data_IF_764017925888
#
_entry.id   IF_764017925888
#
_cell.length_a   1.000
_cell.length_b   1.000
_cell.length_c   1.000
_cell.angle_alpha   90.00
_cell.angle_beta   90.00
_cell.angle_gamma   90.00
#
_symmetry.space_group_name_H-M   'P 1'
#
loop_
_entity.id
_entity.type
_entity.pdbx_description
1 polymer ?
#
# COMPACT_ATOMS: atom_id res chain seq x y z
N UNK A 1 -14.55 -51.10 12.08
CA UNK A 1 -14.67 -50.82 10.84
C UNK A 1 -15.09 -49.29 10.74
N UNK A 2 -16.27 -49.06 11.54
CA UNK A 2 -16.79 -47.81 11.47
C UNK A 2 -15.97 -46.72 12.36
N UNK A 3 -15.58 -47.18 13.95
CA UNK A 3 -15.10 -46.22 14.70
C UNK A 3 -14.27 -46.10 14.70
N UNK A 4 -13.04 -46.65 13.51
CA UNK A 4 -11.91 -46.22 12.71
C UNK A 4 -11.89 -45.05 11.79
N UNK A 5 -13.01 -45.37 11.12
CA UNK A 5 -12.80 -44.19 10.46
C UNK A 5 -13.10 -42.45 11.11
N UNK A 6 -14.24 -43.34 12.18
CA UNK A 6 -14.06 -41.67 12.99
C UNK A 6 -13.27 -41.08 13.64
N UNK A 7 -12.16 -42.18 14.37
CA UNK A 7 -10.70 -41.77 14.56
C UNK A 7 -9.63 -41.11 13.67
N UNK A 8 -9.66 -41.60 12.59
CA UNK A 8 -9.09 -41.03 11.84
C UNK A 8 -9.69 -39.38 11.30
N UNK A 9 -11.05 -39.44 10.92
CA UNK A 9 -11.37 -38.09 10.90
C UNK A 9 -11.01 -36.94 11.76
N UNK A 10 -11.25 -37.52 12.71
CA UNK A 10 -11.00 -36.89 14.33
C UNK A 10 -9.37 -36.73 14.37
N UNK A 11 -8.64 -36.98 13.93
CA UNK A 11 -7.20 -36.82 13.94
C UNK A 11 -6.65 -36.00 12.71
N UNK A 12 -7.69 -36.04 11.72
CA UNK A 12 -7.09 -35.00 10.71
C UNK A 12 -8.11 -33.51 11.08
N UNK A 13 -8.99 -33.54 11.44
CA UNK A 13 -9.87 -32.07 12.20
C UNK A 13 -8.82 -31.72 13.01
N UNK A 14 -7.93 -32.25 13.84
CA UNK A 14 -7.12 -31.87 14.75
C UNK A 14 -5.57 -31.77 14.35
N UNK A 15 -5.70 -32.04 13.22
CA UNK A 15 -4.42 -31.91 12.58
C UNK A 15 -4.26 -30.65 11.68
N UNK A 16 -5.58 -30.19 11.02
CA UNK A 16 -5.76 -29.50 10.27
C UNK A 16 -6.33 -27.95 11.21
N UNK A 17 -6.74 -28.18 12.28
CA UNK A 17 -6.59 -27.29 13.38
C UNK A 17 -5.50 -26.37 13.69
N UNK A 18 -4.93 -27.22 14.17
CA UNK A 18 -3.66 -27.14 15.14
C UNK A 18 -2.72 -26.27 13.60
N UNK A 19 -2.85 -27.14 12.43
CA UNK A 19 -2.24 -26.30 11.50
C UNK A 19 -2.36 -24.87 11.22
N UNK A 20 -3.87 -24.49 10.55
CA UNK A 20 -4.23 -23.52 10.75
C UNK A 20 -3.84 -22.22 11.85
N UNK A 21 -3.66 -22.78 13.55
CA UNK A 21 -3.27 -21.95 14.38
C UNK A 21 -1.79 -21.51 14.00
N UNK A 22 -0.90 -22.80 13.43
CA UNK A 22 0.32 -22.11 13.32
C UNK A 22 0.51 -21.45 12.14
N UNK A 23 -0.79 -21.16 11.32
CA UNK A 23 -0.19 -20.25 10.19
C UNK A 23 -0.86 -19.25 10.69
N UNK A 24 -1.48 -19.23 11.22
CA UNK A 24 -2.33 -17.48 12.17
C UNK A 24 -1.47 -17.07 13.13
N UNK A 25 -0.48 -18.00 13.41
CA UNK A 25 0.46 -17.35 14.88
C UNK A 25 2.38 -17.22 14.12
N UNK A 26 2.25 -18.06 13.14
CA UNK A 26 3.82 -17.89 12.26
C UNK A 26 4.14 -18.28 10.82
N UNK A 27 2.50 -18.36 10.47
CA UNK A 27 2.93 -18.28 9.23
C UNK A 27 1.87 -17.29 8.18
N UNK A 28 1.47 -17.47 6.87
CA UNK A 28 0.81 -16.50 6.26
C UNK A 28 -0.49 -15.89 6.74
N UNK A 29 -1.08 -16.76 7.73
CA UNK A 29 -2.15 -15.75 7.77
C UNK A 29 -2.01 -15.02 9.30
N UNK A 30 -0.98 -14.94 9.67
CA UNK A 30 -0.10 -13.55 10.66
C UNK A 30 -0.70 -12.09 10.61
N UNK A 31 -1.10 -11.50 9.31
CA UNK A 31 -1.24 -10.00 9.28
C UNK A 31 -2.87 -10.40 9.81
N UNK A 32 -3.21 -11.39 9.96
CA UNK A 32 -5.10 -11.57 10.42
C UNK A 32 -4.69 -11.76 12.37
N UNK A 33 -3.80 -12.15 12.17
CA UNK A 33 -3.77 -12.51 14.15
C UNK A 33 -3.98 -11.56 14.48
N UNK A 34 -4.58 -11.65 16.10
CA UNK A 34 -5.10 -11.10 16.95
C UNK A 34 -3.57 -10.77 18.07
N UNK A 35 -2.79 -12.32 18.04
CA UNK A 35 -1.46 -11.93 18.74
C UNK A 35 -0.12 -11.95 17.91
N UNK A 36 0.84 -10.84 18.18
CA UNK A 36 1.65 -10.75 17.65
C UNK A 36 2.53 -11.71 18.34
N UNK A 37 2.65 -13.21 17.72
CA UNK A 37 3.45 -14.01 18.23
C UNK A 37 4.60 -13.95 17.89
N UNK A 38 6.02 -14.02 18.71
CA UNK A 38 7.43 -13.62 18.99
C UNK A 38 7.80 -12.62 18.63
N UNK A 39 7.05 -11.83 18.92
CA UNK A 39 7.54 -10.44 18.52
C UNK A 39 7.60 -9.68 20.25
N UNK A 40 8.34 -9.00 20.46
CA UNK A 40 8.38 -7.78 21.68
C UNK A 40 7.91 -6.43 21.45
N UNK A 41 6.64 -6.17 21.99
CA UNK A 41 5.97 -4.78 21.72
C UNK A 41 5.89 -3.61 22.35
N UNK A 42 6.08 -2.67 21.60
CA UNK A 42 6.67 -1.34 21.97
C UNK A 42 5.73 -0.24 21.79
N UNK A 43 5.03 0.52 22.67
CA UNK A 43 3.80 1.68 22.36
C UNK A 43 4.34 2.57 21.97
N UNK A 44 4.60 3.15 21.28
CA UNK A 44 4.79 5.00 20.92
C UNK A 44 3.17 5.69 21.25
N UNK A 45 3.41 6.91 21.01
CA UNK A 45 2.08 8.14 21.29
C UNK A 45 0.98 7.53 20.79
N UNK A 46 1.28 7.52 19.21
CA UNK A 46 0.46 7.41 18.37
C UNK A 46 0.55 5.55 16.90
N UNK A 47 1.50 4.97 17.59
CA UNK A 47 1.77 3.50 16.54
C UNK A 47 2.38 2.69 17.48
N UNK A 48 2.29 1.38 17.19
CA UNK A 48 2.97 0.02 18.25
C UNK A 48 3.99 -0.25 17.11
N UNK A 49 5.45 -0.94 17.74
CA UNK A 49 6.06 -1.05 17.27
C UNK A 49 6.43 -2.71 17.69
N UNK A 50 6.18 -4.10 16.82
CA UNK A 50 6.71 -4.73 17.13
C UNK A 50 7.82 -5.63 16.69
N UNK A 51 8.96 -5.83 17.52
CA UNK A 51 10.35 -6.28 17.06
C UNK A 51 10.97 -7.22 17.78
N UNK A 52 12.23 -7.66 16.94
CA UNK A 52 13.42 -8.82 18.18
C UNK A 52 14.29 -8.46 19.07
N UNK A 53 14.30 -7.17 19.18
CA UNK A 53 14.98 -6.63 19.95
C UNK A 53 14.97 -5.17 20.32
N UNK A 54 16.07 -4.44 20.53
CA UNK A 54 15.56 -2.72 20.31
C UNK A 54 15.71 -1.98 19.67
N UNK A 55 14.28 -1.31 19.02
CA UNK A 55 14.77 -0.65 18.14
C UNK A 55 15.46 0.53 18.02
N UNK A 56 15.98 1.07 16.97
CA UNK A 56 17.29 1.83 16.63
C UNK A 56 15.87 3.43 17.12
N UNK A 57 16.72 4.11 18.09
CA UNK A 57 15.78 5.49 18.47
C UNK A 57 15.64 6.59 17.03
N UNK A 58 16.85 6.52 16.60
CA UNK A 58 16.20 7.15 14.72
C UNK A 58 15.11 6.88 13.86
N UNK A 59 15.16 5.57 14.48
CA UNK A 59 13.69 4.77 13.30
C UNK A 59 12.33 4.96 13.53
N UNK A 60 12.24 5.38 14.73
CA UNK A 60 11.11 5.56 15.60
C UNK A 60 10.64 7.01 15.42
N UNK A 61 12.11 8.36 15.43
CA UNK A 61 11.17 9.64 15.62
C UNK A 61 10.51 10.05 13.90
N UNK A 62 10.97 9.51 13.31
CA UNK A 62 10.23 9.56 11.39
C UNK A 62 9.17 8.90 11.63
N UNK A 63 8.50 8.08 12.48
CA UNK A 63 7.20 7.46 12.83
C UNK A 63 6.09 8.38 13.23
N UNK A 64 6.70 9.18 14.08
CA UNK A 64 5.69 10.05 14.68
C UNK A 64 4.96 11.24 13.29
N UNK A 65 5.93 11.93 12.85
CA UNK A 65 5.73 12.65 11.80
C UNK A 65 4.55 11.91 10.39
N UNK A 66 4.58 10.61 9.94
CA UNK A 66 4.49 9.84 9.15
C UNK A 66 2.97 9.67 9.74
N UNK A 67 2.82 9.39 10.82
CA UNK A 67 0.88 9.27 11.33
C UNK A 67 0.55 10.07 10.92
N UNK A 68 0.68 11.99 11.46
CA UNK A 68 0.11 13.07 11.23
C UNK A 68 -0.16 13.24 9.69
N UNK A 69 1.35 13.19 8.85
CA UNK A 69 1.36 13.57 7.13
C UNK A 69 0.05 12.19 6.63
N UNK A 70 -0.17 11.21 7.22
CA UNK A 70 -1.03 10.41 6.06
C UNK A 70 -2.35 10.81 6.90
N UNK A 71 -3.15 10.82 8.24
CA UNK A 71 -4.13 11.71 8.88
C UNK A 71 -4.12 12.97 7.71
N UNK A 72 -3.63 13.86 7.77
CA UNK A 72 -3.67 15.22 7.07
C UNK A 72 -3.53 14.84 5.55
N UNK A 73 -3.09 14.33 4.95
CA UNK A 73 -3.07 13.93 3.62
C UNK A 73 -4.61 13.17 3.37
N UNK A 74 -4.94 12.34 4.04
CA UNK A 74 -5.92 11.69 3.43
C UNK A 74 -7.42 12.15 3.97
N UNK A 75 -7.15 12.95 4.87
CA UNK A 75 -8.49 13.57 5.91
C UNK A 75 -8.69 12.81 6.76
N UNK A 76 -8.54 11.67 7.20
CA UNK A 76 -9.35 10.52 7.74
C UNK A 76 -8.22 10.20 8.84
N UNK A 77 -8.55 9.61 10.14
CA UNK A 77 -7.61 9.68 11.56
C UNK A 77 -7.43 7.50 11.17
N UNK A 78 -6.51 7.45 11.37
CA UNK A 78 -6.24 6.00 11.63
C UNK A 78 -7.72 5.59 12.25
N UNK A 79 -7.91 4.04 12.46
CA UNK A 79 -9.14 3.63 13.12
C UNK A 79 -8.82 2.83 14.25
N UNK A 80 -7.29 2.62 14.23
CA UNK A 80 -6.43 1.77 15.65
C UNK A 80 -5.19 2.34 15.14
N UNK A 81 -4.41 2.43 16.15
CA UNK A 81 -3.22 2.71 16.49
C UNK A 81 -1.98 1.83 15.49
N UNK A 82 -1.57 2.47 14.36
CA UNK A 82 -0.71 1.74 13.20
C UNK A 82 0.40 0.28 14.02
N UNK A 83 -0.15 -0.47 13.53
CA UNK A 83 1.35 -1.36 14.02
C UNK A 83 1.80 -1.61 12.91
N UNK A 84 3.45 -1.94 13.21
CA UNK A 84 4.99 -1.87 12.51
C UNK A 84 5.72 -3.28 12.95
N UNK A 85 5.56 -4.17 12.04
CA UNK A 85 6.35 -5.10 12.45
C UNK A 85 7.85 -5.09 11.50
N UNK A 86 9.19 -4.94 12.59
CA UNK A 86 10.35 -5.08 12.19
C UNK A 86 10.58 -6.81 12.26
N UNK A 87 10.73 -6.90 10.99
CA UNK A 87 10.93 -8.99 11.23
C UNK A 87 12.59 -8.98 11.03
N UNK A 88 13.07 -10.01 11.72
CA UNK A 88 14.54 -10.06 12.62
C UNK A 88 15.09 -10.58 10.78
N UNK A 89 14.61 -11.30 10.08
CA UNK A 89 15.20 -11.82 9.55
C UNK A 89 14.19 -11.73 7.68
N UNK A 90 14.80 -11.52 6.40
CA UNK A 90 14.00 -11.80 5.39
C UNK A 90 13.37 -13.24 5.03
N UNK A 91 13.63 -14.49 5.69
CA UNK A 91 12.90 -15.45 6.15
C UNK A 91 11.35 -15.26 6.52
N UNK A 92 12.03 -14.43 7.96
CA UNK A 92 10.43 -14.30 8.42
C UNK A 92 9.63 -13.52 7.29
N UNK A 93 10.44 -12.46 7.31
CA UNK A 93 8.99 -11.57 6.42
C UNK A 93 8.34 -11.94 5.50
N UNK A 94 9.17 -12.86 4.38
CA UNK A 94 8.72 -13.84 3.30
C UNK A 94 7.76 -14.48 3.72
N UNK A 95 8.21 -15.70 4.92
CA UNK A 95 7.06 -16.19 5.61
C UNK A 95 5.57 -15.62 6.09
N UNK A 96 5.93 -14.45 6.50
CA UNK A 96 4.64 -13.85 7.13
C UNK A 96 3.57 -13.44 6.15
N UNK A 97 4.46 -12.63 5.03
CA UNK A 97 3.70 -11.59 4.06
C UNK A 97 3.81 -12.33 2.52
N UNK A 98 4.65 -13.18 2.54
CA UNK A 98 4.56 -13.78 0.80
C UNK A 98 5.18 -12.87 0.02
N UNK A 99 5.76 -12.16 0.41
CA UNK A 99 6.53 -10.84 -0.44
C UNK A 99 7.33 -10.88 0.11
N UNK A 100 8.50 -9.98 -1.53
CA UNK A 100 9.76 -10.13 -1.60
C UNK A 100 9.82 -8.36 -1.95
N UNK A 101 9.02 -7.95 -1.11
CA UNK A 101 9.27 -5.94 -1.53
C UNK A 101 9.87 -5.97 0.01
N UNK A 102 10.77 -4.52 0.07
CA UNK A 102 11.45 -4.16 1.29
C UNK A 102 10.23 -3.90 2.36
N UNK A 103 9.30 -3.43 2.09
CA UNK A 103 8.04 -2.80 3.01
C UNK A 103 6.95 -3.64 2.51
N UNK A 104 5.51 -3.62 3.14
CA UNK A 104 4.60 -4.21 2.62
C UNK A 104 3.51 -4.08 3.62
N UNK A 105 2.50 -3.32 3.04
CA UNK A 105 1.11 -3.42 4.16
C UNK A 105 0.45 -4.17 3.66
N UNK A 106 0.00 -5.00 4.95
CA UNK A 106 -1.37 -6.27 4.96
C UNK A 106 -2.38 -5.97 5.84
N UNK A 107 -3.05 -5.85 5.91
CA UNK A 107 -4.78 -5.66 6.75
C UNK A 107 -4.45 -4.78 7.65
N UNK A 108 -4.20 -3.65 7.23
CA UNK A 108 -3.99 -1.82 7.94
C UNK A 108 -2.31 -2.28 8.99
N UNK A 109 -1.73 -3.46 8.33
CA UNK A 109 -0.12 -3.41 9.33
C UNK A 109 0.68 -3.43 8.53
N UNK A 110 1.70 -2.68 8.86
CA UNK A 110 3.34 -2.39 8.06
C UNK A 110 4.32 -3.70 8.66
N UNK A 111 4.44 -3.95 7.55
CA UNK A 111 5.38 -4.90 7.79
C UNK A 111 7.09 -4.52 7.36
N UNK A 112 8.07 -4.42 7.75
CA UNK A 112 9.41 -4.33 7.45
C UNK A 112 10.40 -5.56 7.33
N UNK A 113 10.93 -5.51 6.21
CA UNK A 113 12.49 -6.44 5.97
C UNK A 113 13.17 -6.07 6.66
N UNK A 114 14.25 -7.16 7.39
CA UNK A 114 15.44 -6.86 7.08
C UNK A 114 16.52 -6.01 6.37
N UNK A 115 15.88 -6.43 4.97
CA UNK A 115 16.46 -5.66 4.14
C UNK A 115 16.77 -3.95 4.42
N UNK A 116 15.41 -3.69 4.49
CA UNK A 116 14.58 -2.61 4.75
C UNK A 116 15.41 -1.26 5.80
N UNK A 117 15.39 -2.38 6.69
CA UNK A 117 16.08 -1.58 8.17
C UNK A 117 17.98 -1.74 7.91
N UNK A 118 18.58 -2.35 7.27
CA UNK A 118 19.45 -2.38 6.51
C UNK A 118 20.20 -1.47 5.82
N UNK A 119 19.03 -1.15 4.72
CA UNK A 119 19.17 -0.29 3.13
C UNK A 119 18.51 1.39 4.23
N UNK A 120 17.82 1.67 5.65
CA UNK A 120 17.88 2.58 6.07
C UNK A 120 18.74 2.97 6.74
N UNK A 121 19.97 2.43 7.51
CA UNK A 121 20.83 2.22 8.39
C UNK A 121 22.10 2.76 7.79
N UNK A 122 22.02 2.46 6.24
CA UNK A 122 22.86 2.53 5.71
C UNK A 122 22.90 3.89 4.72
N UNK A 123 21.63 4.44 4.86
CA UNK A 123 21.24 5.90 4.25
C UNK A 123 21.43 5.33 2.92
N UNK A 124 20.85 4.20 2.57
CA UNK A 124 20.53 3.31 1.17
C UNK A 124 19.43 3.89 0.58
N UNK A 125 18.25 4.28 1.36
CA UNK A 125 16.87 4.79 1.12
C UNK A 125 16.42 5.83 2.22
N UNK A 126 15.41 6.47 1.69
CA UNK A 126 14.82 7.59 2.26
C UNK A 126 13.31 6.50 3.42
N UNK A 127 13.89 6.21 4.57
CA UNK A 127 13.04 5.69 5.40
C UNK A 127 11.71 6.12 5.62
N UNK A 128 11.66 7.17 6.16
CA UNK A 128 10.37 8.41 6.25
C UNK A 128 9.23 8.01 5.02
N UNK A 129 10.24 8.41 3.73
CA UNK A 129 9.12 8.17 2.50
C UNK A 129 8.91 6.99 2.02
N UNK A 130 9.52 5.79 2.47
CA UNK A 130 9.13 4.53 2.62
C UNK A 130 7.81 4.40 3.37
N UNK A 131 8.09 4.66 4.57
CA UNK A 131 7.07 4.35 5.60
C UNK A 131 5.87 5.67 5.24
N UNK A 132 5.86 6.62 4.79
CA UNK A 132 4.84 7.17 3.87
C UNK A 132 4.09 6.80 3.13
N UNK A 133 4.78 5.90 2.06
CA UNK A 133 3.94 5.14 1.32
C UNK A 133 3.06 4.16 1.73
N UNK A 134 3.59 2.96 2.49
CA UNK A 134 3.18 1.98 2.84
C UNK A 134 2.18 2.35 4.20
N UNK A 135 2.15 3.27 5.12
CA UNK A 135 1.04 3.66 5.57
C UNK A 135 0.19 4.16 5.27
N UNK A 136 0.35 5.11 4.33
CA UNK A 136 -1.25 5.83 3.49
C UNK A 136 -1.49 4.02 2.77
N UNK A 137 -1.39 2.79 2.22
CA UNK A 137 -1.98 1.58 2.48
C UNK A 137 -2.52 1.27 3.70
N UNK A 138 -1.52 1.30 4.89
CA UNK A 138 -2.59 1.12 5.80
C UNK A 138 -3.48 1.82 6.35
N UNK A 139 -3.58 2.93 6.43
CA UNK A 139 -4.65 3.80 6.87
C UNK A 139 -5.90 3.57 5.60
N UNK A 140 -5.77 2.89 4.78
CA UNK A 140 -6.91 3.23 3.43
C UNK A 140 -7.93 1.54 3.86
N UNK A 141 -6.35 0.92 4.09
CA UNK A 141 -6.78 -0.54 4.63
C UNK A 141 -7.59 -0.70 5.63
N UNK A 142 -7.40 -0.03 6.93
CA UNK A 142 -8.47 0.18 8.06
C UNK A 142 -9.70 0.60 7.73
N UNK A 143 -9.80 1.81 6.83
CA UNK A 143 -11.50 2.37 6.34
C UNK A 143 -12.12 1.40 5.62
N UNK A 144 -11.98 0.15 5.00
CA UNK A 144 -12.15 -0.96 4.40
C UNK A 144 -12.34 -2.46 5.14
N UNK A 145 -13.42 -3.31 4.43
CA UNK A 145 -13.09 -4.50 4.53
C UNK A 145 -11.87 -5.21 3.52
N UNK A 146 -11.63 -6.22 4.01
CA UNK A 146 -10.52 -6.94 2.94
C UNK A 146 -10.59 -7.13 1.68
N UNK A 147 -12.12 -7.52 1.62
CA UNK A 147 -12.22 -7.65 0.22
C UNK A 147 -12.61 -6.43 -0.84
N UNK A 148 -13.06 -5.29 -0.10
CA UNK A 148 -12.78 -4.15 -0.49
C UNK A 148 -11.24 -3.46 -0.85
N UNK A 149 -10.74 -4.32 0.28
CA UNK A 149 -9.24 -3.38 -0.20
C UNK A 149 -8.42 -3.98 -1.12
N UNK A 150 -9.02 -5.28 -1.19
CA UNK A 150 -8.27 -6.45 -2.78
C UNK A 150 -8.94 -5.40 -3.63
N UNK A 151 -9.93 -4.75 -3.89
CA UNK A 151 -10.53 -4.81 -5.24
C UNK A 151 -10.48 -2.95 -5.46
N UNK A 152 -9.27 -2.64 -4.62
CA UNK A 152 -8.92 -1.28 -4.90
C UNK A 152 -7.92 -0.93 -5.90
N UNK A 153 -8.30 0.01 -6.90
CA UNK A 153 -7.43 -0.29 -8.02
C UNK A 153 -6.01 0.25 -7.76
N UNK A 154 -4.82 -0.44 -8.45
CA UNK A 154 -3.91 0.30 -8.02
C UNK A 154 -3.73 1.55 -8.53
N UNK A 155 -3.71 1.80 -8.97
CA UNK A 155 -3.62 3.21 -9.76
C UNK A 155 -3.67 3.95 -8.96
N UNK A 156 -4.68 4.06 -8.08
CA UNK A 156 -5.32 4.67 -7.15
C UNK A 156 -4.58 4.75 -5.90
N UNK A 157 -4.72 3.64 -5.63
CA UNK A 157 -3.99 2.86 -3.84
C UNK A 157 -2.80 3.39 -4.13
N UNK A 158 -1.80 3.21 -5.24
CA UNK A 158 -0.19 3.42 -5.61
C UNK A 158 0.23 4.92 -5.89
N UNK A 159 -0.59 5.58 -6.94
CA UNK A 159 -0.48 7.39 -6.90
C UNK A 159 -0.79 8.08 -5.82
N UNK A 160 -1.82 7.52 -4.84
CA UNK A 160 -2.26 8.46 -3.55
C UNK A 160 -0.42 7.98 -2.50
N UNK A 161 -0.66 6.62 -2.61
CA UNK A 161 0.53 6.86 -1.60
C UNK A 161 2.05 7.38 -2.05
N UNK A 162 2.07 7.93 -3.97
CA UNK A 162 3.34 8.20 -3.97
C UNK A 162 3.49 9.22 -4.20
N UNK A 163 1.98 10.42 -4.05
CA UNK A 163 2.20 11.35 -4.27
C UNK A 163 2.24 12.21 -2.19
N UNK A 164 1.46 11.48 -1.75
CA UNK A 164 1.14 11.50 -0.08
C UNK A 164 3.34 11.42 0.32
N UNK A 165 4.11 10.21 -0.19
CA UNK A 165 5.10 10.44 0.00
C UNK A 165 6.20 10.82 -0.17
N UNK A 166 5.36 12.01 -1.68
CA UNK A 166 6.47 12.73 -1.97
C UNK A 166 7.56 12.33 -3.40
N UNK A 167 7.16 11.02 -3.32
CA UNK A 167 8.26 9.80 -4.17
C UNK A 167 8.74 9.96 -5.27
N UNK A 168 7.98 10.64 -6.14
CA UNK A 168 7.93 11.40 -7.32
C UNK A 168 9.61 11.72 -7.88
N UNK A 169 10.32 11.24 -8.69
CA UNK A 169 11.66 11.46 -8.75
C UNK A 169 12.55 11.06 -7.87
N UNK A 170 12.20 10.26 -6.94
CA UNK A 170 12.67 9.82 -5.97
C UNK A 170 13.43 8.74 -6.09
N UNK A 171 15.40 8.20 -6.21
CA UNK A 171 15.93 6.70 -6.74
C UNK A 171 15.45 6.26 -7.42
N UNK A 172 14.94 5.26 -7.71
CA UNK A 172 14.54 4.60 -9.50
C UNK A 172 13.33 5.01 -9.66
N UNK A 173 12.41 5.87 -9.02
CA UNK A 173 11.28 6.71 -9.46
C UNK A 173 11.41 8.02 -10.60
N UNK A 174 11.34 7.55 -11.94
CA UNK A 174 11.43 9.08 -12.79
C UNK A 174 10.73 10.37 -12.55
N UNK A 175 11.51 11.12 -12.41
CA UNK A 175 10.91 12.42 -11.69
C UNK A 175 9.70 12.86 -13.17
N UNK A 176 8.91 13.81 -12.75
CA UNK A 176 7.90 14.32 -13.53
C UNK A 176 7.75 14.84 -14.61
N UNK A 177 9.07 15.41 -15.07
CA UNK A 177 9.51 15.52 -16.77
C UNK A 177 9.43 14.58 -16.95
N UNK A 178 10.44 13.75 -16.71
CA UNK A 178 10.45 12.34 -17.62
C UNK A 178 9.44 11.64 -17.95
N UNK A 179 8.32 12.00 -16.62
CA UNK A 179 6.77 10.83 -17.04
C UNK A 179 6.31 11.84 -17.66
N UNK A 180 6.08 12.85 -17.77
CA UNK A 180 5.15 14.33 -18.59
C UNK A 180 5.90 13.56 -20.31
N UNK A 181 7.25 13.85 -20.23
CA UNK A 181 7.87 13.66 -21.87
C UNK A 181 7.18 12.43 -22.72
N UNK A 182 6.92 11.39 -21.48
CA UNK A 182 6.65 10.19 -21.81
C UNK A 182 5.59 9.94 -22.43
N UNK A 183 4.32 10.81 -21.93
CA UNK A 183 2.54 10.74 -21.75
C UNK A 183 2.65 11.82 -22.97
N UNK A 184 3.80 12.46 -23.10
CA UNK A 184 3.02 13.62 -24.50
C UNK A 184 3.63 13.01 -25.80
N UNK A 185 4.78 11.87 -25.46
CA UNK A 185 4.67 10.72 -26.64
C UNK A 185 4.09 9.78 -26.66
N UNK A 186 2.64 9.73 -26.66
CA UNK A 186 2.01 8.82 -26.69
C UNK A 186 2.41 7.77 -25.28
N UNK A 187 2.71 7.30 -24.72
CA UNK A 187 3.10 6.43 -23.56
C UNK A 187 2.79 7.04 -22.37
N UNK A 188 1.28 5.70 -22.22
CA UNK A 188 0.67 6.22 -21.27
C UNK A 188 0.02 5.16 -20.47
N UNK A 189 0.09 4.78 -19.45
CA UNK A 189 -0.96 3.19 -18.59
C UNK A 189 -2.08 3.80 -18.23
N UNK A 190 -3.39 3.81 -18.90
CA UNK A 190 -4.60 3.60 -18.49
C UNK A 190 -4.90 3.18 -17.46
N UNK A 191 -5.36 4.02 -16.79
CA UNK A 191 -5.61 3.25 -14.97
C UNK A 191 -6.36 2.20 -15.09
N UNK A 192 -7.69 1.77 -16.02
CA UNK A 192 -8.42 0.48 -16.46
C UNK A 192 -7.45 -0.50 -16.75
N UNK A 193 -6.75 0.01 -17.20
CA UNK A 193 -5.62 -1.00 -17.51
C UNK A 193 -4.79 -2.01 -16.84
N UNK A 194 -4.35 -1.29 -15.51
CA UNK A 194 -3.90 -1.51 -14.29
C UNK A 194 -4.25 -2.68 -13.37
N UNK A 195 -5.66 -2.42 -13.32
CA UNK A 195 -6.64 -3.61 -12.47
C UNK A 195 -6.41 -3.06 -10.87
N UNK A 196 -6.50 -3.88 -10.02
CA UNK A 196 -6.56 -4.73 -8.52
C UNK A 196 -5.68 -5.05 -8.33
N UNK A 197 -5.51 -5.29 -6.91
CA UNK A 197 -4.23 -5.65 -6.35
C UNK A 197 -4.85 -7.69 -6.57
N UNK A 198 -5.89 -8.00 -6.76
CA UNK A 198 -6.04 -9.30 -7.46
C UNK A 198 -6.28 -9.14 -8.38
N UNK A 199 -5.94 -8.66 -9.46
CA UNK A 199 -5.58 -8.62 -10.94
C UNK A 199 -4.23 -9.17 -11.26
N UNK A 200 -3.16 -9.05 -10.19
CA UNK A 200 -2.04 -9.40 -10.19
C UNK A 200 -1.28 -8.51 -11.42
N UNK A 201 -0.52 -8.49 -12.37
CA UNK A 201 0.44 -7.66 -13.36
C UNK A 201 -0.51 -7.16 -14.59
N UNK A 202 -1.67 -7.76 -14.83
CA UNK A 202 -2.26 -7.63 -15.93
C UNK A 202 -1.74 -6.31 -16.87
N UNK A 203 -1.66 -5.29 -15.97
CA UNK A 203 -1.39 -4.07 -17.09
C UNK A 203 -0.11 -4.24 -17.43
N UNK A 204 1.13 -4.58 -17.43
CA UNK A 204 2.39 -4.86 -18.08
C UNK A 204 2.55 -5.22 -19.04
N UNK A 205 1.46 -5.37 -20.12
CA UNK A 205 1.48 -5.79 -21.43
C UNK A 205 1.71 -4.78 -22.14
N UNK A 206 2.02 -3.31 -22.22
CA UNK A 206 2.29 -2.36 -22.37
C UNK A 206 3.82 -2.41 -23.63
N UNK A 207 3.32 -2.22 -24.42
CA UNK A 207 4.85 -2.12 -25.40
C UNK A 207 5.58 -0.84 -25.12
N UNK A 208 5.81 -0.65 -23.82
CA UNK A 208 6.49 0.49 -23.62
C UNK A 208 8.40 0.11 -23.78
N UNK A 209 8.73 1.02 -24.32
CA UNK A 209 10.30 1.19 -24.21
C UNK A 209 11.03 1.43 -23.29
N UNK A 210 10.42 1.53 -21.69
CA UNK A 210 10.87 2.05 -20.28
C UNK A 210 11.59 0.59 -19.51
N UNK A 211 12.99 0.91 -19.47
CA UNK A 211 13.42 -0.03 -18.80
C UNK A 211 13.24 -0.36 -17.45
N UNK A 212 12.11 0.47 -16.60
CA UNK A 212 11.69 0.07 -15.03
C UNK A 212 10.75 0.66 -15.51
N UNK A 213 9.31 -0.47 -15.63
CA UNK A 213 7.99 0.03 -16.13
C UNK A 213 7.28 0.07 -14.88
N UNK A 214 7.57 -0.65 -14.23
CA UNK A 214 6.92 -0.96 -12.53
C UNK A 214 6.83 0.37 -12.04
N UNK A 215 8.49 1.28 -11.91
CA UNK A 215 9.18 2.39 -11.25
C UNK A 215 8.12 3.39 -11.79
N UNK A 216 8.22 3.47 -13.45
CA UNK A 216 7.58 4.43 -14.06
C UNK A 216 5.97 4.38 -14.02
N UNK A 217 5.03 3.49 -13.84
CA UNK A 217 3.60 3.42 -13.94
C UNK A 217 3.47 3.78 -12.31
N UNK A 218 4.59 3.79 -11.66
CA UNK A 218 4.07 3.86 -10.06
C UNK A 218 4.52 5.80 -10.06
N UNK A 219 5.05 6.02 -10.44
CA UNK A 219 5.59 8.09 -11.07
C UNK A 219 4.28 8.31 -11.37
N UNK A 220 3.33 7.69 -13.13
CA UNK A 220 2.63 8.51 -13.78
C UNK A 220 1.46 8.69 -12.73
N UNK A 221 1.34 7.32 -11.97
CA UNK A 221 -0.37 7.42 -11.12
C UNK A 221 0.17 8.70 -10.36
N UNK A 222 1.33 8.50 -9.62
CA UNK A 222 1.39 9.94 -8.49
C UNK A 222 1.26 11.04 -9.04
N UNK A 223 2.13 11.15 -10.19
CA UNK A 223 1.50 12.62 -11.07
C UNK A 223 0.18 12.88 -11.74
N UNK A 224 -0.58 11.81 -11.82
CA UNK A 224 -1.83 11.54 -12.04
C UNK A 224 -2.79 12.06 -11.02
N UNK A 225 -2.72 11.63 -9.64
CA UNK A 225 -3.07 11.95 -8.45
C UNK A 225 -2.80 13.40 -8.20
N UNK A 226 -1.46 13.70 -8.25
CA UNK A 226 -0.81 14.86 -7.78
C UNK A 226 -1.96 16.36 -8.63
N UNK A 227 -1.96 15.77 -10.23
CA UNK A 227 -2.63 16.62 -10.78
C UNK A 227 -4.25 16.71 -10.50
N UNK A 228 -4.56 15.93 -10.32
CA UNK A 228 -6.26 15.78 -9.78
C UNK A 228 -6.07 16.43 -8.29
N UNK A 229 -5.51 16.59 -7.49
CA UNK A 229 -5.58 17.05 -6.54
C UNK A 229 -4.91 18.66 -6.49
N UNK A 230 -4.57 19.16 -7.11
CA UNK A 230 -3.81 20.53 -7.49
C UNK A 230 -5.07 21.31 -8.37
N UNK A 231 -5.91 20.47 -9.65
CA UNK A 231 -6.70 20.79 -10.31
C UNK A 231 -8.08 20.93 -9.33
N UNK A 232 -8.52 20.26 -8.46
CA UNK A 232 -9.81 19.93 -7.91
C UNK A 232 -9.50 20.89 -6.03
N UNK A 233 -8.39 20.97 -5.69
CA UNK A 233 -7.65 20.89 -4.54
C UNK A 233 -7.78 19.74 -3.40
N UNK A 234 -7.16 20.44 -2.23
CA UNK A 234 -6.35 19.12 -1.55
C UNK A 234 -8.18 18.60 -0.52
N UNK A 235 -8.55 19.33 -0.56
CA UNK A 235 -9.96 18.98 0.44
C UNK A 235 -10.70 18.43 -0.31
N UNK A 236 -10.89 18.69 -1.44
CA UNK A 236 -11.87 17.86 -2.63
C UNK A 236 -11.54 16.59 -2.76
N UNK A 237 -10.02 16.10 -2.92
CA UNK A 237 -9.46 14.95 -2.86
C UNK A 237 -9.37 14.15 -1.93
N UNK A 238 -9.40 14.60 -0.47
CA UNK A 238 -9.53 13.90 0.87
C UNK A 238 -10.95 14.05 0.78
N UNK A 239 -12.26 14.36 0.04
CA UNK A 239 -13.14 14.21 0.63
C UNK A 239 -13.65 12.75 -0.72
N UNK A 240 -13.15 12.69 -1.94
CA UNK A 240 -13.17 11.57 -2.46
C UNK A 240 -12.52 10.23 -1.91
N UNK A 241 -11.46 10.69 -1.47
CA UNK A 241 -10.95 9.47 -1.11
C UNK A 241 -12.02 8.92 0.53
N UNK A 242 -12.64 9.74 1.66
CA UNK A 242 -13.33 9.73 2.19
C UNK A 242 -14.79 8.79 1.99
N UNK A 243 -15.26 9.57 0.81
CA UNK A 243 -16.18 9.01 0.05
C UNK A 243 -15.94 7.86 -0.46
N UNK A 244 -15.07 7.13 -0.91
CA UNK A 244 -14.88 6.10 -1.80
C UNK A 244 -14.66 4.88 -0.91
N UNK A 245 -14.18 4.94 0.62
CA UNK A 245 -14.11 4.14 1.38
C UNK A 245 -15.41 3.95 2.43
N UNK A 246 -16.04 5.19 2.03
CA UNK A 246 -17.26 4.93 3.19
C UNK A 246 -18.44 4.29 2.38
N UNK A 247 -18.30 4.43 0.85
CA UNK A 247 -19.05 3.98 -0.23
C UNK A 247 -19.26 2.45 0.40
N UNK A 248 -20.59 1.53 0.04
CA UNK A 248 -20.81 0.29 0.20
C UNK A 248 -20.56 -0.39 -0.86
N UNK A 249 -20.43 0.41 -2.23
CA UNK A 249 -19.89 -0.67 -3.68
C UNK A 249 -18.58 0.70 -3.71
N UNK A 250 -17.58 -0.25 -3.44
CA UNK A 250 -16.17 0.66 -4.53
C UNK A 250 -16.17 0.77 -5.61
N UNK A 251 -16.42 1.76 -5.98
CA UNK A 251 -17.07 2.43 -7.30
C UNK A 251 -16.48 3.77 -7.51
N UNK A 252 -14.90 3.52 -7.97
CA UNK A 252 -14.49 5.08 -8.16
C UNK A 252 -15.05 5.99 -9.23
N UNK A 253 -15.66 5.25 -10.43
CA UNK A 253 -15.88 6.33 -11.13
C UNK A 253 -17.11 7.50 -11.08
N UNK A 254 -17.99 6.44 -9.74
CA UNK A 254 -19.47 6.95 -9.17
C UNK A 254 -19.42 8.13 -8.18
N UNK A 255 -17.49 7.55 -7.74
CA UNK A 255 -17.42 8.55 -6.20
C UNK A 255 -16.63 9.64 -6.88
N UNK A 256 -15.91 9.67 -7.97
CA UNK A 256 -15.47 10.93 -8.54
C UNK A 256 -16.17 11.74 -9.49
N UNK A 257 -17.39 11.10 -10.09
CA UNK A 257 -18.12 12.23 -10.37
C UNK A 257 -18.86 12.97 -9.44
N UNK A 258 -19.41 12.04 -8.01
CA UNK A 258 -20.20 12.84 -7.18
C UNK A 258 -19.29 13.93 -6.55
N UNK A 259 -17.89 13.62 -6.79
CA UNK A 259 -17.29 14.59 -5.56
C UNK A 259 -16.69 16.27 -6.51
N UNK A 260 -16.35 15.57 -8.01
CA UNK A 260 -15.36 16.55 -8.47
C UNK A 260 -16.35 16.67 -9.46
N UNK A 261 -17.50 16.66 -10.19
CA UNK A 261 -18.74 16.96 -10.95
C UNK A 261 -17.92 16.76 -12.36
N UNK A 262 -17.23 15.94 -12.70
CA UNK A 262 -16.64 15.41 -13.83
C UNK A 262 -16.27 13.64 -13.97
N UNK A 263 -16.00 12.95 -15.16
CA UNK A 263 -15.70 12.36 -15.12
C UNK A 263 -14.00 11.70 -14.92
N UNK A 264 -13.58 10.53 -14.39
CA UNK A 264 -12.46 10.31 -14.28
C UNK A 264 -11.67 10.54 -15.88
N UNK A 265 -12.35 9.60 -16.44
CA UNK A 265 -11.63 10.16 -18.44
C UNK A 265 -11.80 11.10 -18.78
N UNK A 266 -12.58 12.07 -18.55
CA UNK A 266 -12.13 13.50 -19.21
C UNK A 266 -10.84 14.46 -18.25
N UNK A 267 -10.85 13.83 -16.91
CA UNK A 267 -9.58 14.36 -15.90
C UNK A 267 -8.63 13.85 -16.73
N UNK A 268 -8.42 12.44 -16.80
CA UNK A 268 -7.14 11.51 -17.54
C UNK A 268 -6.95 12.47 -18.94
N UNK A 269 -8.03 12.86 -19.67
CA UNK A 269 -7.93 13.72 -21.40
C UNK A 269 -7.09 14.74 -20.39
N UNK A 270 -7.24 15.82 -19.57
CA UNK A 270 -6.94 16.99 -19.23
C UNK A 270 -5.54 16.45 -18.85
N UNK A 271 -5.66 15.39 -18.39
CA UNK A 271 -3.69 15.00 -17.53
C UNK A 271 -2.79 15.08 -18.95
N UNK A 272 -3.35 14.48 -19.96
CA UNK A 272 -2.84 14.24 -21.34
C UNK A 272 -2.41 15.60 -21.87
N UNK A 273 -3.64 16.44 -21.96
CA UNK A 273 -3.69 17.22 -22.85
C UNK A 273 -2.48 18.17 -21.92
N UNK A 274 -2.24 18.59 -20.63
CA UNK A 274 -1.47 19.39 -19.99
C UNK A 274 -0.08 19.05 -20.08
N UNK A 275 0.12 17.61 -20.26
CA UNK A 275 1.96 17.41 -20.50
C UNK A 275 2.15 17.50 -21.68
N UNK A 276 1.59 17.96 -23.01
CA UNK A 276 1.94 18.24 -24.24
C UNK A 276 2.08 19.70 -24.46
N UNK A 277 1.71 20.61 -23.74
CA UNK A 277 1.73 21.83 -23.61
C UNK A 277 3.07 22.46 -22.69
N UNK A 278 3.67 21.70 -21.75
CA UNK A 278 4.65 21.62 -20.94
C UNK A 278 6.08 21.80 -22.25
#
# INVERSE_FOLDING_TARGET
MRKKRWVVAAVAVAALALFGVYELLFGRLFPFSLVAAGFSRQEYERFIVYHHGQPESSQLSDLRDVVAIEEDYHGMPFRSEPEIFLCRDDREYHRLTGGRARFIAINGRLFVSKRAQEDARQGRIDLQMYLTHEMSHCLLQQHMSLVRSLKMPRWLLEGTAMDCAGQVGVGIYPDRSTVYDAVARGVFCEPADFGTVLDGEKGTALSCPIENRTAFFYSEFGCLVEFLRSSHGAQRYRAFLKDLVESRTLNVERSFERVFGTTLDAEIARFKNETQRR
#
